data_IF_725821912517
#
_entry.id   IF_725821912517
#
_cell.length_a   1.000
_cell.length_b   1.000
_cell.length_c   1.000
_cell.angle_alpha   90.00
_cell.angle_beta   90.00
_cell.angle_gamma   90.00
#
_symmetry.space_group_name_H-M   'P 1'
#
loop_
_entity.id
_entity.type
_entity.pdbx_description
1 polymer ?
#
# COMPACT_ATOMS: atom_id res chain seq x y z
N UNK A 1 50.42 45.61 56.34
CA UNK A 1 48.74 45.29 56.09
C UNK A 1 48.35 45.53 55.19
N UNK A 2 47.59 44.81 54.97
CA UNK A 2 46.37 44.95 53.78
C UNK A 2 47.01 44.73 52.43
N UNK A 3 46.39 43.10 51.97
CA UNK A 3 46.60 43.17 50.87
C UNK A 3 45.05 43.40 50.20
N UNK A 4 45.13 43.64 48.80
CA UNK A 4 44.00 43.52 47.58
C UNK A 4 44.50 43.26 46.32
N UNK A 5 44.89 41.69 46.03
CA UNK A 5 44.41 41.43 44.69
C UNK A 5 44.28 41.95 43.42
N UNK A 6 44.99 41.38 42.94
CA UNK A 6 45.53 41.87 41.49
C UNK A 6 44.07 40.73 40.74
N UNK A 7 43.52 40.93 40.02
CA UNK A 7 42.30 40.61 39.38
C UNK A 7 41.96 41.32 37.98
N UNK A 8 41.98 40.17 36.54
CA UNK A 8 42.36 40.81 34.80
C UNK A 8 41.13 41.16 34.51
N UNK A 9 41.78 42.53 33.95
CA UNK A 9 40.52 42.94 33.16
C UNK A 9 41.04 42.17 31.76
N UNK A 10 41.81 41.64 31.35
CA UNK A 10 42.18 41.51 29.92
C UNK A 10 40.53 40.25 29.12
N UNK A 11 39.85 39.78 30.06
CA UNK A 11 39.49 38.47 29.86
C UNK A 11 37.92 39.03 29.28
N UNK A 12 37.59 40.54 29.36
CA UNK A 12 36.34 40.97 28.50
C UNK A 12 36.21 41.16 27.31
N UNK A 13 37.35 41.40 26.50
CA UNK A 13 37.69 41.48 25.33
C UNK A 13 37.52 40.22 24.47
N UNK A 14 38.13 38.82 24.87
CA UNK A 14 37.65 37.77 24.01
C UNK A 14 36.12 37.60 23.49
N UNK A 15 35.14 38.19 24.31
CA UNK A 15 33.70 37.84 24.17
C UNK A 15 32.92 38.70 22.99
N UNK A 16 33.60 39.72 22.48
CA UNK A 16 33.26 40.22 21.51
C UNK A 16 33.31 39.79 20.22
N UNK A 17 33.71 38.39 20.23
CA UNK A 17 33.93 38.10 18.81
C UNK A 17 33.01 36.73 18.83
N UNK A 18 31.97 36.59 19.51
CA UNK A 18 30.99 35.62 19.39
C UNK A 18 30.27 36.28 18.71
N UNK A 19 30.14 35.80 17.33
CA UNK A 19 28.91 36.07 16.76
C UNK A 19 27.31 36.10 17.38
N UNK A 20 26.75 36.69 17.86
CA UNK A 20 25.66 37.44 18.75
C UNK A 20 24.05 37.36 17.55
N UNK A 21 24.45 37.16 16.29
CA UNK A 21 23.09 37.50 15.19
C UNK A 21 22.87 36.12 15.71
N UNK A 22 21.12 36.04 15.22
CA UNK A 22 20.42 34.91 15.44
C UNK A 22 20.80 34.06 14.31
N UNK A 23 21.59 32.78 13.96
CA UNK A 23 21.36 32.31 13.31
C UNK A 23 19.54 32.22 12.33
N UNK A 24 19.55 32.82 11.96
CA UNK A 24 18.41 32.04 10.56
C UNK A 24 18.88 31.07 10.23
N UNK A 25 18.17 30.00 10.59
CA UNK A 25 18.14 28.62 9.91
C UNK A 25 16.90 29.12 9.01
N UNK A 26 17.17 29.45 7.66
CA UNK A 26 16.58 29.56 6.35
C UNK A 26 16.45 27.88 5.98
N UNK A 27 15.14 27.99 7.05
CA UNK A 27 14.91 26.24 6.10
C UNK A 27 14.94 26.27 4.84
N UNK A 28 15.42 25.32 4.33
CA UNK A 28 15.74 24.67 2.96
C UNK A 28 15.44 24.94 1.93
N UNK A 29 16.00 25.47 0.86
CA UNK A 29 15.15 26.05 -0.45
C UNK A 29 13.67 25.60 -0.55
N UNK A 30 13.24 26.73 -0.59
CA UNK A 30 11.37 26.20 -0.70
C UNK A 30 11.25 24.98 -2.14
N UNK A 31 10.46 23.99 -1.65
CA UNK A 31 10.22 23.16 -2.48
C UNK A 31 9.69 23.52 -3.93
N UNK A 32 10.48 23.29 -4.70
CA UNK A 32 9.97 23.53 -6.11
C UNK A 32 8.63 23.05 -6.41
N UNK A 33 7.94 22.36 -5.93
CA UNK A 33 6.92 21.34 -6.03
C UNK A 33 6.06 21.69 -4.88
N UNK A 34 5.89 23.12 -4.18
CA UNK A 34 4.84 22.74 -2.95
C UNK A 34 3.57 23.19 -3.79
N UNK A 35 3.46 24.22 -4.79
CA UNK A 35 2.38 24.76 -5.55
C UNK A 35 1.75 23.47 -6.36
N UNK A 36 2.48 22.51 -6.55
CA UNK A 36 2.21 21.35 -7.76
C UNK A 36 1.47 20.18 -7.01
N UNK A 37 2.08 20.03 -6.10
CA UNK A 37 1.56 18.94 -5.03
C UNK A 37 0.26 19.47 -3.98
N UNK A 38 0.33 20.97 -3.71
CA UNK A 38 -1.32 21.35 -3.17
C UNK A 38 -2.49 21.17 -4.06
N UNK A 39 -2.09 21.25 -5.65
CA UNK A 39 -3.08 21.24 -6.58
C UNK A 39 -3.20 19.95 -7.56
N UNK A 40 -2.32 18.93 -6.89
CA UNK A 40 -2.64 17.45 -7.48
C UNK A 40 -4.20 16.85 -7.20
N UNK A 41 -4.67 16.45 -8.39
CA UNK A 41 -5.59 15.69 -7.82
C UNK A 41 -5.35 14.24 -7.33
N UNK A 42 -6.26 13.86 -5.93
CA UNK A 42 -6.57 12.40 -4.87
C UNK A 42 -6.24 11.29 -5.97
N UNK A 43 -4.81 10.92 -6.15
CA UNK A 43 -4.58 9.92 -6.61
C UNK A 43 -5.48 8.25 -6.58
N UNK A 44 -6.22 7.71 -7.17
CA UNK A 44 -7.00 6.64 -6.89
C UNK A 44 -5.81 5.51 -7.01
N UNK A 45 -6.06 5.04 -5.90
CA UNK A 45 -5.13 3.52 -5.51
C UNK A 45 -5.83 2.58 -6.41
N UNK A 46 -5.00 1.89 -6.98
CA UNK A 46 -5.81 0.24 -7.65
C UNK A 46 -6.46 -0.24 -6.46
N UNK A 47 -6.92 -1.23 -6.56
CA UNK A 47 -8.06 -2.02 -5.48
C UNK A 47 -6.75 -3.15 -4.63
N UNK A 48 -6.92 -3.19 -3.49
CA UNK A 48 -5.69 -3.72 -2.76
C UNK A 48 -6.11 -5.33 -3.11
N UNK A 49 -5.22 -5.95 -2.76
CA UNK A 49 -5.75 -7.65 -2.77
C UNK A 49 -5.74 -7.76 -1.47
N UNK A 50 -7.24 -8.67 -1.10
CA UNK A 50 -7.89 -9.26 0.14
C UNK A 50 -7.48 -10.28 0.93
N UNK A 51 -7.23 -10.91 -0.32
CA UNK A 51 -6.80 -12.60 -0.16
C UNK A 51 -6.53 -13.33 -1.60
N UNK A 52 -5.28 -13.83 -0.81
CA UNK A 52 -4.62 -14.91 -2.05
C UNK A 52 -4.74 -15.96 -1.79
N UNK A 53 -5.62 -16.98 -2.08
CA UNK A 53 -6.05 -18.53 -1.80
C UNK A 53 -5.79 -19.26 -2.87
N UNK A 54 -5.17 -20.40 -2.60
CA UNK A 54 -4.65 -21.78 -3.17
C UNK A 54 -5.64 -22.69 -2.81
N UNK A 55 -6.76 -23.04 -3.92
CA UNK A 55 -8.35 -23.92 -3.13
C UNK A 55 -7.55 -25.07 -3.97
N UNK A 56 -8.26 -26.26 -3.01
CA UNK A 56 -8.26 -27.77 -3.31
C UNK A 56 -9.60 -27.84 -3.73
N UNK A 57 -10.01 -28.38 -5.43
CA UNK A 57 -11.42 -28.94 -5.59
C UNK A 57 -11.60 -30.03 -5.40
N UNK A 58 -12.52 -30.86 -5.24
CA UNK A 58 -12.95 -32.12 -5.31
C UNK A 58 -12.74 -32.78 -5.78
N UNK A 59 -12.23 -32.66 -7.61
CA UNK A 59 -11.59 -33.64 -8.43
C UNK A 59 -10.00 -33.10 -8.14
N UNK A 60 -9.52 -33.14 -7.00
CA UNK A 60 -8.49 -33.10 -6.77
C UNK A 60 -7.36 -32.08 -7.69
N UNK A 61 -7.76 -30.94 -8.15
CA UNK A 61 -7.34 -29.98 -8.82
C UNK A 61 -6.73 -28.50 -7.84
N UNK A 62 -6.59 -27.73 -8.53
CA UNK A 62 -5.84 -26.49 -8.23
C UNK A 62 -6.62 -25.50 -8.46
N UNK A 63 -6.79 -24.99 -7.85
CA UNK A 63 -7.85 -23.13 -7.88
C UNK A 63 -6.96 -22.15 -7.33
N UNK A 64 -6.14 -21.26 -8.31
CA UNK A 64 -5.48 -20.00 -7.42
C UNK A 64 -6.72 -18.93 -7.47
N UNK A 65 -7.44 -18.52 -6.65
CA UNK A 65 -7.92 -16.61 -6.37
C UNK A 65 -7.27 -15.78 -6.04
N UNK A 66 -7.35 -14.79 -6.44
CA UNK A 66 -6.92 -13.54 -5.99
C UNK A 66 -8.20 -12.61 -5.74
N UNK A 67 -8.90 -11.89 -4.64
CA UNK A 67 -9.56 -11.17 -4.22
C UNK A 67 -8.90 -10.19 -3.66
N UNK A 68 -9.82 -9.11 -4.85
CA UNK A 68 -9.47 -7.31 -4.22
C UNK A 68 -10.97 -7.04 -3.78
N UNK A 69 -10.27 -5.97 -2.47
CA UNK A 69 -11.46 -5.77 -1.85
C UNK A 69 -13.25 -5.35 -2.52
N UNK A 70 -13.59 -6.36 -2.48
CA UNK A 70 -15.34 -6.43 -3.06
C UNK A 70 -15.01 -6.10 -4.60
N UNK A 71 -14.11 -5.91 -5.16
CA UNK A 71 -14.49 -5.04 -6.76
C UNK A 71 -14.50 -6.30 -7.35
N UNK A 72 -13.75 -7.12 -7.59
CA UNK A 72 -13.28 -8.24 -8.77
C UNK A 72 -12.35 -9.22 -8.23
N UNK A 73 -12.52 -10.26 -8.82
CA UNK A 73 -11.58 -11.45 -8.70
C UNK A 73 -10.72 -11.79 -9.63
N UNK A 74 -9.37 -12.24 -9.28
CA UNK A 74 -8.67 -13.14 -10.54
C UNK A 74 -8.26 -14.49 -9.94
N UNK A 75 -8.74 -15.35 -11.62
CA UNK A 75 -8.88 -16.53 -11.09
C UNK A 75 -7.82 -17.03 -12.01
N UNK A 76 -7.03 -18.33 -11.53
CA UNK A 76 -5.69 -18.77 -12.58
C UNK A 76 -6.29 -20.26 -12.39
N UNK A 77 -6.09 -20.93 -13.34
CA UNK A 77 -5.67 -22.60 -13.24
C UNK A 77 -4.79 -23.13 -12.92
N UNK A 78 -3.60 -22.24 -13.35
CA UNK A 78 -2.05 -22.48 -12.13
C UNK A 78 -1.47 -21.71 -11.76
N UNK A 79 -0.70 -21.65 -10.40
CA UNK A 79 0.28 -21.05 -9.72
C UNK A 79 0.58 -19.55 -10.67
N UNK A 80 1.29 -20.12 -11.86
CA UNK A 80 1.42 -18.41 -12.47
C UNK A 80 1.22 -18.49 -13.90
N UNK A 81 0.15 -19.02 -14.20
CA UNK A 81 -0.88 -18.87 -15.54
C UNK A 81 -1.05 -17.83 -15.35
N UNK A 82 -1.59 -16.96 -16.65
CA UNK A 82 -2.61 -15.85 -16.66
C UNK A 82 -3.90 -15.78 -16.13
N UNK A 83 -3.69 -14.71 -15.57
CA UNK A 83 -5.26 -14.58 -14.75
C UNK A 83 -6.16 -14.13 -15.74
N UNK A 84 -7.67 -14.91 -15.59
CA UNK A 84 -8.63 -14.73 -15.61
C UNK A 84 -9.55 -13.56 -14.66
N UNK A 85 -9.53 -12.19 -15.16
CA UNK A 85 -10.41 -11.31 -13.89
C UNK A 85 -12.10 -11.67 -14.37
N UNK A 86 -12.54 -11.58 -12.92
CA UNK A 86 -14.05 -11.57 -12.95
C UNK A 86 -14.91 -11.01 -12.16
N UNK A 87 -15.70 -10.31 -13.04
CA UNK A 87 -16.27 -9.03 -12.48
C UNK A 87 -17.45 -9.60 -11.29
N UNK A 88 -17.81 -8.85 -10.37
CA UNK A 88 -18.64 -8.96 -9.80
C UNK A 88 -20.32 -9.05 -10.70
N UNK A 89 -20.95 -9.89 -10.59
CA UNK A 89 -22.13 -10.30 -10.86
C UNK A 89 -23.24 -9.54 -10.89
N UNK A 90 -24.24 -9.08 -11.99
CA UNK A 90 -25.24 -7.87 -11.54
C UNK A 90 -26.20 -8.81 -10.10
N UNK A 91 -25.85 -9.94 -9.67
CA UNK A 91 -26.91 -10.63 -8.86
C UNK A 91 -26.41 -9.85 -7.10
N UNK A 92 -25.20 -9.93 -7.32
CA UNK A 92 -24.23 -9.47 -6.07
C UNK A 92 -23.68 -11.12 -5.61
N UNK A 93 -24.66 -11.78 -6.03
CA UNK A 93 -24.14 -13.60 -5.65
C UNK A 93 -22.77 -14.14 -5.77
N UNK A 94 -21.77 -13.68 -7.11
CA UNK A 94 -20.33 -13.85 -7.10
C UNK A 94 -19.57 -13.17 -7.68
N UNK A 95 -18.73 -13.67 -9.14
CA UNK A 95 -17.93 -13.13 -10.04
C UNK A 95 -17.75 -13.80 -11.27
N UNK A 96 -18.32 -12.95 -12.03
CA UNK A 96 -18.03 -13.82 -13.91
C UNK A 96 -17.06 -13.22 -14.26
N UNK A 97 -16.84 -14.25 -15.57
CA UNK A 97 -16.07 -13.63 -16.63
C UNK A 97 -14.91 -14.27 -17.50
N UNK A 98 -15.13 -14.47 -18.96
CA UNK A 98 -14.73 -15.19 -19.60
C UNK A 98 -15.27 -16.65 -19.54
N UNK A 99 -16.56 -16.54 -19.30
CA UNK A 99 -17.18 -18.35 -18.94
C UNK A 99 -17.06 -19.02 -17.95
N UNK A 100 -16.25 -18.22 -16.77
CA UNK A 100 -15.76 -18.91 -15.65
C UNK A 100 -16.78 -17.66 -14.67
N UNK A 101 -17.36 -18.56 -13.64
CA UNK A 101 -17.95 -17.97 -12.28
C UNK A 101 -17.64 -18.47 -11.17
N UNK A 102 -17.26 -17.56 -10.23
CA UNK A 102 -16.51 -18.30 -8.91
C UNK A 102 -17.59 -17.47 -7.98
N UNK A 103 -18.17 -18.16 -6.65
CA UNK A 103 -19.16 -18.00 -5.70
C UNK A 103 -18.22 -18.27 -4.65
N UNK A 104 -17.91 -17.64 -3.44
CA UNK A 104 -18.19 -18.01 -2.00
C UNK A 104 -17.37 -16.99 -1.23
N UNK A 105 -16.56 -17.47 -0.60
CA UNK A 105 -15.56 -16.75 0.37
C UNK A 105 -13.79 -16.87 0.16
N UNK A 106 -12.91 -16.76 0.67
CA UNK A 106 -11.76 -16.93 0.92
C UNK A 106 -11.56 -18.57 1.47
N UNK A 107 -12.21 -19.07 1.93
CA UNK A 107 -12.67 -20.07 2.75
C UNK A 107 -13.27 -21.17 1.71
N UNK A 108 -13.99 -21.21 1.13
CA UNK A 108 -14.68 -22.24 0.06
C UNK A 108 -15.36 -21.26 -0.76
N UNK A 109 -14.75 -22.14 -2.06
CA UNK A 109 -15.60 -21.46 -2.97
C UNK A 109 -16.21 -22.63 -4.24
N UNK A 110 -17.48 -21.77 -4.97
CA UNK A 110 -17.91 -22.93 -5.92
C UNK A 110 -17.20 -22.26 -7.21
N UNK A 111 -16.56 -23.13 -7.83
CA UNK A 111 -16.21 -22.76 -9.38
C UNK A 111 -17.12 -23.09 -10.29
N UNK A 112 -17.29 -22.67 -11.45
CA UNK A 112 -17.88 -22.83 -12.46
C UNK A 112 -17.12 -23.01 -13.62
N UNK A 113 -16.59 -23.84 -14.86
CA UNK A 113 -16.04 -23.26 -15.69
C UNK A 113 -16.90 -23.58 -16.81
N UNK A 114 -16.17 -22.65 -18.24
CA UNK A 114 -16.66 -22.38 -19.54
C UNK A 114 -17.96 -23.89 -19.68
N UNK A 115 -17.23 -24.90 -19.79
CA UNK A 115 -17.34 -26.06 -20.25
C UNK A 115 -18.87 -26.67 -19.55
N UNK A 116 -19.18 -26.05 -17.96
CA UNK A 116 -20.85 -25.58 -17.47
C UNK A 116 -20.44 -26.92 -16.70
N UNK A 117 -18.76 -27.20 -16.17
CA UNK A 117 -18.39 -28.03 -15.03
C UNK A 117 -18.51 -27.14 -13.66
N UNK A 118 -19.21 -27.64 -12.97
CA UNK A 118 -18.86 -27.39 -11.46
C UNK A 118 -18.24 -27.82 -10.22
N UNK A 119 -17.42 -26.92 -9.56
CA UNK A 119 -16.59 -27.60 -8.48
C UNK A 119 -16.98 -27.08 -7.80
N UNK A 120 -16.71 -27.87 -6.21
CA UNK A 120 -16.50 -27.74 -5.22
C UNK A 120 -14.92 -27.50 -4.17
N UNK A 121 -14.45 -26.01 -4.21
CA UNK A 121 -13.38 -25.86 -3.17
C UNK A 121 -12.93 -25.30 -2.38
N UNK A 122 -12.10 -25.80 -1.50
CA UNK A 122 -11.80 -25.84 -0.17
C UNK A 122 -10.05 -24.93 0.08
N UNK A 123 -9.90 -24.12 0.45
CA UNK A 123 -8.65 -23.51 1.02
C UNK A 123 -7.39 -24.51 1.17
#
# INVERSE_FOLDING_TARGET
MTRILLLPAAALLSLAGCNSEPETIVQGPVDPMADELANAAPVTLPPAVSASVSFRCKDNSLAFVDFFDGSFVNYKAERRGPPVRLEKNAEGEGFTGNGYTVTGTPEEITLKTPEGETKDCHA
#
